data_IF_654101161887
#
_entry.id   IF_654101161887
#
_cell.length_a   1.000
_cell.length_b   1.000
_cell.length_c   1.000
_cell.angle_alpha   90.00
_cell.angle_beta   90.00
_cell.angle_gamma   90.00
#
_symmetry.space_group_name_H-M   'P 1'
#
loop_
_entity.id
_entity.type
_entity.pdbx_description
1 polymer ?
#
# COMPACT_ATOMS: atom_id res chain seq x y z
N UNK A 1 20.43 14.82 26.94
CA UNK A 1 19.42 14.32 27.34
C UNK A 1 18.91 12.76 26.80
N UNK A 2 19.50 11.69 27.85
CA UNK A 2 19.31 10.79 27.21
C UNK A 2 18.06 10.14 27.00
N UNK A 3 17.50 10.15 26.00
CA UNK A 3 15.76 9.35 26.19
C UNK A 3 15.93 7.89 26.73
N UNK A 4 15.42 7.94 27.97
CA UNK A 4 15.43 6.43 29.02
C UNK A 4 14.25 5.72 28.03
N UNK A 5 14.61 4.30 27.30
CA UNK A 5 14.12 3.50 26.56
C UNK A 5 12.58 3.21 27.03
N UNK A 6 11.48 3.14 26.44
CA UNK A 6 10.35 3.12 26.74
C UNK A 6 10.11 1.45 27.46
N UNK A 7 9.59 1.25 29.01
CA UNK A 7 9.44 0.37 29.57
C UNK A 7 8.25 -0.49 28.93
N UNK A 8 8.53 -1.49 28.16
CA UNK A 8 7.80 -2.62 27.33
C UNK A 8 6.46 -3.19 28.58
N UNK A 9 5.33 -2.60 27.98
CA UNK A 9 4.03 -3.47 28.89
C UNK A 9 3.41 -2.30 29.58
N UNK A 10 4.58 -1.32 30.34
CA UNK A 10 3.91 -0.74 30.99
C UNK A 10 3.56 1.13 30.97
N UNK A 11 4.13 1.40 29.49
CA UNK A 11 3.59 2.69 28.60
C UNK A 11 2.85 2.37 27.08
N UNK A 12 2.06 2.88 26.61
CA UNK A 12 1.81 2.79 25.49
C UNK A 12 3.34 3.81 24.59
N UNK A 13 3.71 3.12 23.39
CA UNK A 13 4.28 3.52 22.41
C UNK A 13 3.90 3.72 21.34
N UNK A 14 4.42 4.86 20.82
CA UNK A 14 3.08 5.73 19.89
C UNK A 14 4.50 5.88 18.75
N UNK A 15 5.80 5.75 18.86
CA UNK A 15 6.71 5.95 17.96
C UNK A 15 7.47 4.80 17.98
N UNK A 16 7.81 4.14 16.58
CA UNK A 16 8.65 2.78 16.53
C UNK A 16 9.88 2.99 17.03
N UNK A 17 10.57 4.22 16.87
CA UNK A 17 12.12 4.71 17.18
C UNK A 17 12.26 4.01 18.52
N UNK A 18 11.26 4.43 19.27
CA UNK A 18 11.99 3.36 20.97
C UNK A 18 12.02 2.61 21.21
N UNK A 19 11.73 1.64 20.50
CA UNK A 19 11.69 -0.02 20.59
C UNK A 19 13.12 -0.75 20.18
N UNK A 20 14.26 0.31 19.38
CA UNK A 20 15.18 -0.05 18.90
C UNK A 20 15.13 -0.39 17.53
N UNK A 21 16.55 -0.64 17.07
CA UNK A 21 16.54 -1.27 15.71
C UNK A 21 16.00 -2.08 15.38
N UNK A 22 16.69 -3.31 16.07
CA UNK A 22 16.12 -4.54 15.80
C UNK A 22 14.91 -4.86 16.05
N UNK A 23 14.02 -4.45 17.33
CA UNK A 23 12.66 -4.75 16.89
C UNK A 23 11.71 -3.93 16.53
N UNK A 24 12.38 -2.68 15.74
CA UNK A 24 11.60 -2.04 14.95
C UNK A 24 11.95 -3.03 13.27
N UNK A 25 12.79 -4.01 12.91
CA UNK A 25 13.02 -4.56 11.85
C UNK A 25 11.96 -5.77 11.77
N UNK A 26 11.92 -6.35 12.73
CA UNK A 26 10.90 -7.47 13.39
C UNK A 26 9.72 -7.36 13.02
N UNK A 27 9.26 -5.96 13.39
CA UNK A 27 7.70 -5.21 13.34
C UNK A 27 7.71 -4.83 11.82
N UNK A 28 8.53 -4.45 10.96
CA UNK A 28 8.47 -4.47 9.76
C UNK A 28 8.01 -5.37 9.00
N UNK A 29 8.88 -6.84 9.41
CA UNK A 29 8.78 -8.28 8.69
C UNK A 29 7.79 -8.22 9.27
N UNK A 30 6.90 -8.32 10.43
CA UNK A 30 5.74 -8.49 10.56
C UNK A 30 4.31 -8.33 9.39
N UNK A 31 4.76 -6.28 9.94
CA UNK A 31 3.61 -5.65 8.88
C UNK A 31 3.86 -6.18 7.60
N UNK A 32 4.59 -6.34 6.79
CA UNK A 32 5.08 -6.72 5.53
C UNK A 32 4.25 -8.43 4.75
N UNK A 33 4.26 -9.02 6.32
CA UNK A 33 3.44 -10.18 5.70
C UNK A 33 1.86 -9.98 6.20
N UNK A 34 1.67 -9.23 7.31
CA UNK A 34 0.02 -8.84 7.57
C UNK A 34 -0.22 -8.15 6.47
N UNK A 35 0.50 -7.12 5.00
CA UNK A 35 -0.05 -7.12 4.45
C UNK A 35 0.19 -7.36 2.61
N UNK A 36 0.75 -8.84 2.54
CA UNK A 36 1.19 -9.74 1.42
C UNK A 36 -0.23 -9.83 1.11
N UNK A 37 -0.89 -10.44 2.07
CA UNK A 37 -2.34 -11.22 1.63
C UNK A 37 -3.21 -10.84 0.53
N UNK A 38 -3.84 -9.83 1.16
CA UNK A 38 -4.43 -8.87 0.13
C UNK A 38 -3.65 -8.56 -1.27
N UNK A 39 -2.55 -8.12 -0.72
CA UNK A 39 -1.30 -7.53 -1.88
C UNK A 39 -1.05 -8.45 -3.12
N UNK A 40 -1.67 -9.79 -2.89
CA UNK A 40 -1.37 -11.05 -3.29
C UNK A 40 -2.40 -11.50 -3.93
N UNK A 41 -3.30 -11.54 -3.16
CA UNK A 41 -4.80 -12.09 -3.60
C UNK A 41 -5.35 -11.36 -4.51
N UNK A 42 -5.48 -10.06 -4.82
CA UNK A 42 -6.21 -9.21 -6.41
C UNK A 42 -5.33 -9.55 -7.50
N UNK A 43 -4.21 -9.43 -7.79
CA UNK A 43 -3.40 -9.44 -8.77
C UNK A 43 -3.70 -11.32 -9.11
N UNK A 44 -3.44 -12.12 -8.67
CA UNK A 44 -4.11 -13.58 -8.40
C UNK A 44 -5.65 -13.67 -9.28
N UNK A 45 -6.33 -12.79 -8.59
CA UNK A 45 -7.93 -13.30 -8.80
C UNK A 45 -8.55 -12.24 -10.19
N UNK A 46 -7.47 -11.32 -10.74
CA UNK A 46 -7.86 -10.62 -11.43
C UNK A 46 -7.10 -10.74 -13.44
N UNK A 47 -6.31 -11.78 -12.94
CA UNK A 47 -5.09 -11.85 -13.89
C UNK A 47 -3.46 -11.13 -14.08
N UNK A 48 -3.67 -10.42 -13.07
CA UNK A 48 -2.74 -9.58 -13.07
C UNK A 48 -1.23 -10.46 -12.32
N UNK A 49 0.22 -9.83 -12.82
CA UNK A 49 1.53 -10.51 -12.50
C UNK A 49 1.42 -10.03 -11.08
N UNK A 50 1.45 -10.89 -10.22
CA UNK A 50 1.70 -10.72 -8.49
C UNK A 50 3.01 -10.13 -8.07
N UNK A 51 4.57 -10.59 -9.13
CA UNK A 51 5.36 -9.99 -9.00
C UNK A 51 5.63 -8.83 -9.13
N UNK A 52 4.72 -7.93 -9.81
CA UNK A 52 4.83 -6.68 -10.62
C UNK A 52 3.78 -6.10 -9.64
N UNK A 53 2.79 -6.66 -8.96
CA UNK A 53 1.53 -5.81 -7.84
C UNK A 53 2.70 -5.62 -6.82
N UNK A 54 3.42 -6.92 -6.45
CA UNK A 54 4.51 -6.40 -5.25
C UNK A 54 5.59 -5.14 -5.11
N UNK A 55 5.78 -5.38 -6.23
CA UNK A 55 7.51 -4.42 -7.05
C UNK A 55 6.67 -3.06 -6.61
N UNK A 56 5.29 -3.18 -7.44
CA UNK A 56 4.87 -1.39 -7.22
C UNK A 56 4.21 -1.01 -5.69
N UNK A 57 3.44 -1.95 -5.29
CA UNK A 57 3.36 -1.92 -3.67
C UNK A 57 4.68 -1.16 -2.88
N UNK A 58 5.51 -2.02 -2.81
CA UNK A 58 6.41 -1.91 -2.47
C UNK A 58 7.23 -0.38 -2.79
N UNK A 59 7.39 -0.30 -3.87
CA UNK A 59 8.08 1.29 -5.00
C UNK A 59 6.93 2.48 -4.22
N UNK A 60 5.67 1.99 -4.61
CA UNK A 60 4.50 3.20 -4.82
C UNK A 60 4.88 3.49 -2.87
N UNK A 61 4.54 2.60 -2.13
CA UNK A 61 5.01 2.69 -0.35
C UNK A 61 5.78 3.88 -0.15
N UNK A 62 7.31 3.52 -0.73
CA UNK A 62 8.28 4.31 -0.78
C UNK A 62 7.97 5.62 -1.35
N UNK A 63 7.61 5.79 -2.11
CA UNK A 63 7.36 7.28 -3.22
C UNK A 63 6.21 7.81 -2.48
N UNK A 64 5.35 7.47 -1.86
CA UNK A 64 4.61 7.57 -1.07
C UNK A 64 4.67 8.81 -0.03
N UNK A 65 5.73 7.76 1.03
CA UNK A 65 6.77 8.17 2.19
C UNK A 65 7.44 9.04 2.10
N UNK A 66 7.78 9.43 0.58
CA UNK A 66 9.31 10.23 0.38
C UNK A 66 8.26 11.74 -0.32
N UNK A 67 7.17 11.42 -0.62
CA UNK A 67 5.65 12.90 -0.90
C UNK A 67 5.54 13.46 0.27
N UNK A 68 5.18 12.29 1.32
CA UNK A 68 4.53 12.85 2.82
C UNK A 68 5.61 13.09 3.39
N UNK A 69 6.98 13.45 3.53
CA UNK A 69 8.07 13.74 4.13
C UNK A 69 7.97 12.85 5.28
N UNK A 70 7.86 11.45 5.13
CA UNK A 70 7.56 10.55 5.87
C UNK A 70 6.46 10.87 7.70
N UNK A 71 5.26 11.65 7.28
CA UNK A 71 4.69 11.79 8.27
C UNK A 71 4.00 10.80 8.39
N UNK A 72 3.14 10.16 7.50
CA UNK A 72 2.32 8.95 7.62
C UNK A 72 2.57 8.02 7.38
N UNK A 73 2.63 6.97 8.30
CA UNK A 73 3.40 6.14 7.95
C UNK A 73 2.00 5.03 7.44
N UNK A 74 1.76 4.63 6.43
CA UNK A 74 1.06 3.72 5.18
C UNK A 74 1.62 2.74 4.80
N UNK A 75 1.20 1.85 4.15
CA UNK A 75 1.49 0.54 3.06
C UNK A 75 0.69 0.77 2.27
N UNK A 76 1.02 0.95 0.79
CA UNK A 76 0.07 0.78 -0.33
C UNK A 76 -0.07 -0.52 -0.73
N UNK A 77 -1.37 -1.18 -0.49
CA UNK A 77 -1.52 -2.28 -0.99
C UNK A 77 -2.51 -3.09 -2.23
N UNK A 78 -2.81 -3.78 -3.02
CA UNK A 78 -3.64 -3.87 -3.53
C UNK A 78 -5.53 -3.65 -3.61
N UNK A 79 -6.00 -2.91 -3.86
CA UNK A 79 -7.53 -3.05 -3.49
C UNK A 79 -8.57 -3.47 -3.83
N UNK A 80 -9.71 -3.98 -2.77
CA UNK A 80 -10.17 -5.12 -3.52
C UNK A 80 -11.46 -4.60 -4.24
N UNK A 81 -11.71 -2.76 -4.10
CA UNK A 81 -12.76 -2.51 -4.73
C UNK A 81 -12.93 -2.86 -6.85
N UNK A 82 -11.23 -2.64 -6.55
CA UNK A 82 -10.68 -3.01 -8.39
C UNK A 82 -11.26 -4.31 -8.66
N UNK A 83 -11.16 -5.46 -7.70
CA UNK A 83 -12.29 -6.90 -8.77
C UNK A 83 -13.32 -6.55 -9.34
N UNK A 84 -14.35 -6.27 -8.46
CA UNK A 84 -15.49 -6.25 -9.86
C UNK A 84 -15.20 -5.57 -11.43
N UNK A 85 -14.45 -4.50 -11.62
CA UNK A 85 -13.81 -3.89 -12.57
C UNK A 85 -13.35 -4.63 -13.36
N UNK A 86 -11.90 -5.16 -12.78
CA UNK A 86 -11.45 -6.37 -13.45
C UNK A 86 -12.50 -7.41 -13.92
N UNK A 87 -13.25 -7.81 -13.46
CA UNK A 87 -14.17 -9.53 -13.83
C UNK A 87 -15.60 -8.69 -14.91
N UNK A 88 -15.70 -7.27 -14.65
CA UNK A 88 -16.34 -7.13 -15.93
C UNK A 88 -15.91 -6.78 -17.06
N UNK A 89 -14.51 -5.67 -17.12
CA UNK A 89 -13.59 -5.38 -18.42
C UNK A 89 -12.79 -6.76 -18.88
N UNK A 90 -12.46 -7.49 -18.02
CA UNK A 90 -11.30 -8.62 -18.43
C UNK A 90 -12.11 -9.78 -17.84
N UNK A 91 -12.80 -10.50 -17.98
CA UNK A 91 -13.57 -11.95 -17.38
C UNK A 91 -12.58 -13.04 -17.03
N UNK A 92 -12.25 -13.59 -16.15
CA UNK A 92 -11.37 -14.68 -15.83
C UNK A 92 -9.73 -14.08 -16.50
N UNK A 93 -9.89 -13.08 -16.46
CA UNK A 93 -8.03 -12.44 -16.60
C UNK A 93 -8.20 -12.25 -18.12
N UNK A 94 -9.16 -12.00 -19.14
CA UNK A 94 -8.49 -12.33 -20.36
C UNK A 94 -7.07 -11.54 -20.72
N UNK A 95 -6.35 -12.32 -21.13
CA UNK A 95 -4.90 -11.42 -21.87
C UNK A 95 -5.23 -9.92 -22.84
N UNK A 96 -6.22 -10.22 -23.83
CA UNK A 96 -6.41 -9.21 -24.87
C UNK A 96 -7.08 -8.20 -24.18
N UNK A 97 -8.27 -7.84 -22.96
CA UNK A 97 -9.10 -7.09 -22.48
C UNK A 97 -8.17 -6.86 -21.10
N UNK A 98 -7.52 -7.40 -20.33
CA UNK A 98 -6.50 -6.53 -19.43
C UNK A 98 -5.93 -5.62 -19.47
N UNK A 99 -5.39 -4.92 -20.32
CA UNK A 99 -5.00 -3.70 -20.80
C UNK A 99 -5.82 -2.52 -20.49
N UNK A 100 -7.23 -2.82 -21.02
CA UNK A 100 -8.25 -1.67 -20.95
C UNK A 100 -8.93 -1.66 -19.40
N UNK A 101 -8.46 -2.64 -18.95
CA UNK A 101 -8.76 -3.07 -17.13
C UNK A 101 -8.09 -1.75 -16.65
N UNK A 102 -6.92 -1.70 -16.25
CA UNK A 102 -5.76 -1.11 -16.03
C UNK A 102 -5.45 -0.01 -16.14
N UNK A 103 -6.17 0.41 -17.92
CA UNK A 103 -5.90 1.98 -18.33
C UNK A 103 -7.43 2.41 -16.92
N UNK A 104 -8.36 1.59 -17.11
CA UNK A 104 -9.12 2.37 -16.13
C UNK A 104 -8.76 2.56 -14.64
N UNK A 105 -7.92 1.64 -13.96
CA UNK A 105 -7.39 1.78 -13.04
C UNK A 105 -6.17 3.18 -12.85
N UNK A 106 -5.55 3.41 -13.94
CA UNK A 106 -5.03 4.61 -14.31
C UNK A 106 -5.71 6.08 -13.96
N UNK A 107 -7.11 6.01 -14.65
CA UNK A 107 -8.02 6.74 -14.64
C UNK A 107 -8.23 7.25 -13.62
N UNK A 108 -9.05 6.13 -12.12
CA UNK A 108 -9.24 6.33 -10.88
C UNK A 108 -7.69 6.99 -10.33
N UNK A 109 -6.92 6.22 -10.28
CA UNK A 109 -5.00 6.77 -9.80
C UNK A 109 -5.45 8.79 -10.03
N UNK A 110 -5.68 8.77 -11.39
CA UNK A 110 -6.04 10.55 -11.80
C UNK A 110 -7.03 11.30 -10.72
N UNK A 111 -8.21 10.54 -10.57
CA UNK A 111 -9.07 10.69 -10.22
C UNK A 111 -8.83 11.79 -8.64
N UNK A 112 -7.76 10.45 -8.05
CA UNK A 112 -7.40 10.61 -6.40
C UNK A 112 -6.29 12.28 -6.74
N UNK A 113 -5.89 12.47 -7.47
CA UNK A 113 -5.01 13.66 -7.81
C UNK A 113 -5.90 14.58 -7.86
N UNK A 114 -7.20 14.87 -8.66
CA UNK A 114 -8.34 15.99 -8.60
C UNK A 114 -8.81 16.26 -7.29
N UNK A 115 -9.33 15.27 -6.78
CA UNK A 115 -10.10 15.10 -5.59
C UNK A 115 -9.01 15.77 -4.14
N UNK A 116 -7.78 15.36 -4.48
CA UNK A 116 -6.69 15.91 -3.66
C UNK A 116 -5.77 17.16 -3.88
N UNK A 117 -6.07 18.03 -4.94
CA UNK A 117 -6.29 19.08 -5.28
C UNK A 117 -7.29 20.10 -4.88
N UNK A 118 -8.68 19.15 -5.28
CA UNK A 118 -9.74 19.96 -4.27
C UNK A 118 -9.98 20.51 -2.88
N UNK A 119 -9.80 19.35 -2.42
CA UNK A 119 -9.41 19.76 -1.12
C UNK A 119 -8.32 20.43 -0.30
N UNK A 120 -6.91 20.53 -1.16
CA UNK A 120 -6.14 22.18 -1.08
C UNK A 120 -6.62 23.04 -1.51
N UNK A 121 -7.75 23.35 -1.97
CA UNK A 121 -8.13 24.86 -2.14
C UNK A 121 -9.31 24.81 -1.55
N UNK A 122 -10.03 23.85 -1.65
CA UNK A 122 -11.23 24.25 -0.02
C UNK A 122 -10.94 24.21 0.71
#
# INVERSE_FOLDING_TARGET
MTKEKAQLGLEPIYDVKELGTGKTLVLGLQHMFAMFGATVLVPLLTGLNVSTALFFAGAGTLLFHLLTKGKVPAFLGSSFAFIAGYATVAPDGDPTRLPYAVGGVFVAGLLYVVVGILFKFL
#
